data_IF_031133964183
#
_entry.id   IF_031133964183
#
_cell.length_a   1.000
_cell.length_b   1.000
_cell.length_c   1.000
_cell.angle_alpha   90.00
_cell.angle_beta   90.00
_cell.angle_gamma   90.00
#
_symmetry.space_group_name_H-M   'P 1'
#
loop_
_entity.id
_entity.type
_entity.pdbx_description
1 polymer ?
#
# COMPACT_ATOMS: atom_id res chain seq x y z
N UNK A 1 -4.59 -6.57 14.13
CA UNK A 1 -4.15 -7.70 13.65
C UNK A 1 -3.16 -8.68 14.14
N UNK A 2 -2.85 -9.50 15.06
CA UNK A 2 -1.56 -10.08 15.59
C UNK A 2 -1.01 -10.88 14.52
N UNK A 3 0.29 -10.09 14.47
CA UNK A 3 1.50 -11.37 13.24
C UNK A 3 1.23 -12.72 13.06
N UNK A 4 1.23 -13.10 14.30
CA UNK A 4 0.95 -14.65 14.73
C UNK A 4 -0.25 -15.38 13.58
N UNK A 5 -1.21 -14.60 13.59
CA UNK A 5 -2.42 -15.02 13.39
C UNK A 5 -2.68 -14.71 11.37
N UNK A 6 -1.63 -14.22 10.88
CA UNK A 6 -1.24 -13.62 10.03
C UNK A 6 -0.16 -14.56 9.36
N UNK A 7 0.70 -15.15 9.80
CA UNK A 7 1.44 -15.87 9.80
C UNK A 7 0.86 -17.31 9.63
N UNK A 8 -0.25 -17.85 10.45
CA UNK A 8 -1.03 -19.10 10.24
C UNK A 8 -1.95 -19.11 8.96
N UNK A 9 -2.58 -17.70 8.80
CA UNK A 9 -3.53 -17.64 7.19
C UNK A 9 -2.46 -17.28 6.39
N UNK A 10 -1.33 -16.99 6.23
CA UNK A 10 -0.30 -17.25 5.12
C UNK A 10 -0.14 -18.61 4.47
N UNK A 11 -0.12 -19.89 5.48
CA UNK A 11 -0.39 -21.12 5.07
C UNK A 11 -1.59 -21.38 3.80
N UNK A 12 -2.76 -20.74 3.98
CA UNK A 12 -3.89 -21.30 3.29
C UNK A 12 -4.16 -19.98 1.81
N UNK A 13 -3.27 -18.88 2.52
CA UNK A 13 -3.60 -18.05 1.36
C UNK A 13 -2.39 -17.49 1.40
N UNK A 14 -1.68 -17.64 -0.52
CA UNK A 14 -0.07 -17.75 -0.39
C UNK A 14 -0.01 -16.14 -0.80
N UNK A 15 -1.32 -15.85 -1.27
CA UNK A 15 -0.97 -13.72 -1.53
C UNK A 15 -0.20 -13.19 0.33
N UNK A 16 -0.72 -13.72 1.36
CA UNK A 16 -0.15 -13.42 2.09
C UNK A 16 1.43 -13.58 2.84
N UNK A 17 1.89 -13.98 2.15
CA UNK A 17 3.15 -14.49 2.28
C UNK A 17 4.48 -13.31 2.52
N UNK A 18 3.96 -12.97 0.86
CA UNK A 18 4.16 -11.45 0.97
C UNK A 18 4.38 -10.34 1.85
N UNK A 19 2.99 -10.61 2.82
CA UNK A 19 2.78 -9.59 3.07
C UNK A 19 3.31 -9.70 4.59
N UNK A 20 3.42 -10.93 5.37
CA UNK A 20 4.02 -10.83 6.82
C UNK A 20 5.24 -10.49 7.21
N UNK A 21 6.34 -10.15 6.29
CA UNK A 21 7.27 -9.03 6.62
C UNK A 21 7.36 -8.43 6.71
N UNK A 22 6.56 -7.37 6.07
CA UNK A 22 5.68 -5.99 6.02
C UNK A 22 5.33 -5.40 7.14
N UNK A 23 4.06 -6.37 7.56
CA UNK A 23 2.82 -6.14 8.71
C UNK A 23 3.49 -5.46 9.54
N UNK A 24 3.44 -4.43 10.26
CA UNK A 24 4.16 -3.58 11.62
C UNK A 24 5.53 -2.80 11.18
N UNK A 25 5.56 -2.78 10.21
CA UNK A 25 7.06 -1.76 9.48
C UNK A 25 6.45 -0.23 9.35
N UNK A 26 6.39 0.71 9.95
CA UNK A 26 6.46 1.66 9.67
C UNK A 26 7.48 2.22 8.58
N UNK A 27 7.42 2.92 7.50
CA UNK A 27 8.03 2.91 6.30
C UNK A 27 8.13 4.87 6.42
N UNK A 28 8.74 5.76 6.69
CA UNK A 28 9.07 7.09 6.40
C UNK A 28 9.35 7.30 5.51
N UNK A 29 8.16 7.97 3.72
CA UNK A 29 9.26 7.62 2.90
C UNK A 29 8.55 9.18 2.38
N UNK A 30 9.76 9.44 1.75
CA UNK A 30 9.38 11.30 1.25
C UNK A 30 9.58 11.45 -0.34
N UNK A 31 8.72 12.49 -1.07
CA UNK A 31 8.63 12.43 -2.21
C UNK A 31 9.43 13.50 -3.12
N UNK A 32 10.63 13.61 -1.71
CA UNK A 32 11.47 15.35 -2.25
C UNK A 32 12.61 14.77 -3.00
N UNK A 33 13.13 13.72 -3.42
CA UNK A 33 14.05 13.19 -4.33
C UNK A 33 13.02 13.12 -5.67
N UNK A 34 11.81 12.43 -6.06
CA UNK A 34 11.03 13.12 -7.40
C UNK A 34 11.08 14.15 -7.90
N UNK A 35 10.57 14.97 -6.77
CA UNK A 35 10.50 16.50 -6.90
C UNK A 35 11.67 17.39 -7.59
N UNK A 36 12.87 17.19 -6.81
CA UNK A 36 14.04 17.59 -7.28
C UNK A 36 14.68 16.90 -8.71
N UNK A 37 14.61 16.04 -9.05
CA UNK A 37 15.39 15.56 -9.84
C UNK A 37 14.30 15.05 -11.31
N UNK A 38 12.76 15.30 -11.05
CA UNK A 38 11.80 15.06 -11.96
C UNK A 38 10.79 16.55 -12.33
N UNK A 39 11.14 17.31 -12.05
CA UNK A 39 10.42 18.64 -11.63
C UNK A 39 9.25 17.98 -11.08
N UNK A 40 8.34 17.13 -10.58
CA UNK A 40 7.12 16.29 -10.63
C UNK A 40 6.70 16.81 -9.68
N UNK A 41 5.05 17.06 -9.74
CA UNK A 41 4.14 17.85 -8.90
C UNK A 41 3.25 16.54 -8.31
N UNK A 42 3.79 15.52 -7.31
CA UNK A 42 2.85 14.94 -6.95
C UNK A 42 1.17 15.22 -6.50
N UNK A 43 0.43 15.16 -6.53
CA UNK A 43 -1.29 15.01 -5.75
C UNK A 43 -0.89 14.42 -4.43
N UNK A 44 -1.83 15.52 -3.64
CA UNK A 44 -1.90 14.52 -2.07
C UNK A 44 -2.17 13.50 -1.78
N UNK A 45 -1.61 12.70 -0.96
CA UNK A 45 -1.80 11.44 -0.51
C UNK A 45 -3.86 10.97 -0.04
N UNK A 46 -3.96 12.11 0.52
CA UNK A 46 -5.36 11.78 0.44
C UNK A 46 -6.42 11.90 -0.68
N UNK A 47 -6.03 12.91 -1.56
CA UNK A 47 -6.67 12.98 -2.79
C UNK A 47 -6.22 11.50 -3.69
N UNK A 48 -4.67 10.79 -3.52
CA UNK A 48 -4.24 9.69 -4.59
C UNK A 48 -5.12 8.50 -3.89
N UNK A 49 -5.46 8.47 -2.35
CA UNK A 49 -6.41 7.34 -2.04
C UNK A 49 -7.38 7.24 -2.39
N UNK A 50 -8.38 8.43 -2.06
CA UNK A 50 -9.95 8.75 -2.84
C UNK A 50 -9.86 8.04 -4.31
N UNK A 51 -9.13 8.77 -5.15
CA UNK A 51 -8.99 8.13 -6.17
C UNK A 51 -9.07 6.68 -6.55
N UNK A 52 -7.98 6.50 -6.38
CA UNK A 52 -7.79 4.69 -6.21
C UNK A 52 -9.05 4.14 -5.64
N UNK A 53 -9.64 4.47 -4.38
CA UNK A 53 -10.64 3.55 -4.06
C UNK A 53 -11.64 3.77 -5.21
N UNK A 54 -11.73 4.53 -5.89
CA UNK A 54 -12.97 5.12 -6.87
C UNK A 54 -13.19 4.07 -8.06
N UNK A 55 -11.57 4.03 -8.24
CA UNK A 55 -11.24 3.77 -9.56
C UNK A 55 -11.77 2.28 -9.15
N UNK A 56 -11.06 1.34 -8.11
CA UNK A 56 -11.11 0.11 -7.77
C UNK A 56 -12.92 -0.58 -7.59
N UNK A 57 -13.84 0.63 -7.29
CA UNK A 57 -14.97 0.42 -7.53
C UNK A 57 -15.77 0.51 -8.74
N UNK A 58 -15.06 1.24 -9.46
CA UNK A 58 -15.55 1.78 -11.16
C UNK A 58 -15.55 0.51 -11.53
N UNK A 59 -14.01 -0.10 -12.10
CA UNK A 59 -13.60 -0.84 -12.54
C UNK A 59 -13.83 -2.82 -11.42
N UNK A 60 -15.12 -2.64 -10.84
CA UNK A 60 -15.01 -3.61 -9.67
C UNK A 60 -14.41 -4.88 -10.00
N UNK A 61 -12.70 -4.28 -9.14
CA UNK A 61 -11.45 -4.98 -8.56
C UNK A 61 -11.57 -4.67 -7.34
N UNK A 62 -12.51 -4.36 -6.61
CA UNK A 62 -12.77 -4.35 -5.03
C UNK A 62 -14.07 -4.43 -4.42
#
# INVERSE_FOLDING_TARGET
MPKWVMQIMSIFKKDLKFIVPIINKRRDITSTKAKDLLNWEPISAEQSIIDTAKQLQDYNLA
#
